data_IF_077227524528
#
_entry.id   IF_077227524528
#
_cell.length_a   1.000
_cell.length_b   1.000
_cell.length_c   1.000
_cell.angle_alpha   90.00
_cell.angle_beta   90.00
_cell.angle_gamma   90.00
#
_symmetry.space_group_name_H-M   'P 1'
#
loop_
_entity.id
_entity.type
_entity.pdbx_description
1 polymer ?
#
# COMPACT_ATOMS: atom_id res chain seq x y z
N UNK A 1 -38.58 53.49 33.22
CA UNK A 1 -39.74 51.67 33.91
C UNK A 1 -41.29 52.05 34.06
N UNK A 2 -42.09 51.69 33.22
CA UNK A 2 -43.67 51.38 32.71
C UNK A 2 -44.21 50.85 32.42
N UNK A 3 -44.93 49.56 33.12
CA UNK A 3 -46.19 49.11 32.70
C UNK A 3 -46.84 48.93 31.25
N UNK A 4 -47.35 48.22 30.87
CA UNK A 4 -48.43 47.41 31.57
C UNK A 4 -49.19 46.57 30.80
N UNK A 5 -49.78 45.56 31.18
CA UNK A 5 -49.92 44.12 31.33
C UNK A 5 -51.41 44.25 31.05
N UNK A 6 -51.76 43.28 29.72
CA UNK A 6 -53.57 42.50 29.60
C UNK A 6 -54.22 43.27 29.36
N UNK A 7 -55.29 42.64 28.67
CA UNK A 7 -56.90 42.41 28.57
C UNK A 7 -57.21 42.34 27.70
N UNK A 8 -57.63 41.28 26.57
CA UNK A 8 -58.73 40.04 26.95
C UNK A 8 -59.48 39.64 25.94
N UNK A 9 -59.78 38.16 25.10
CA UNK A 9 -60.40 37.98 24.16
C UNK A 9 -60.21 36.06 23.65
N UNK A 10 -61.08 35.52 24.28
CA UNK A 10 -61.79 34.56 23.90
C UNK A 10 -62.03 34.00 22.75
N UNK A 11 -61.77 33.39 21.65
CA UNK A 11 -61.94 31.35 21.70
C UNK A 11 -62.85 30.86 20.93
N UNK A 12 -62.07 29.89 20.24
CA UNK A 12 -62.54 29.05 19.34
C UNK A 12 -62.90 29.19 17.62
N UNK A 13 -62.12 29.05 16.36
CA UNK A 13 -62.58 27.83 15.81
C UNK A 13 -61.84 27.03 15.35
N UNK A 14 -61.85 25.66 15.11
CA UNK A 14 -60.43 24.52 14.77
C UNK A 14 -60.52 24.34 13.19
N UNK A 15 -59.82 23.40 13.09
CA UNK A 15 -59.37 22.61 11.68
C UNK A 15 -59.76 23.00 10.24
N UNK A 16 -58.91 22.77 9.34
CA UNK A 16 -57.99 21.67 8.62
C UNK A 16 -57.21 21.54 7.70
N UNK A 17 -56.67 20.79 7.55
CA UNK A 17 -54.89 20.18 6.65
C UNK A 17 -55.01 21.08 5.29
N UNK A 18 -53.75 21.03 5.00
CA UNK A 18 -53.37 21.02 3.51
C UNK A 18 -51.82 20.73 3.57
N UNK A 19 -50.66 20.30 3.75
CA UNK A 19 -49.59 19.54 3.22
C UNK A 19 -49.14 20.41 1.50
N UNK A 20 -48.25 20.78 0.93
CA UNK A 20 -48.09 21.04 -0.05
C UNK A 20 -46.48 21.19 -0.09
N UNK A 21 -45.83 20.21 -0.52
CA UNK A 21 -44.23 19.63 -0.77
C UNK A 21 -43.92 20.54 -1.65
N UNK A 22 -42.98 21.56 -1.32
CA UNK A 22 -41.98 22.54 -2.62
C UNK A 22 -40.83 21.45 -2.79
N UNK A 23 -41.08 21.43 -3.78
CA UNK A 23 -39.74 20.88 -4.36
C UNK A 23 -38.78 21.58 -4.60
N UNK A 24 -37.33 21.70 -4.19
CA UNK A 24 -36.32 22.50 -4.37
C UNK A 24 -35.75 22.34 -5.35
N UNK A 25 -35.99 22.54 -6.64
CA UNK A 25 -35.30 22.15 -7.73
C UNK A 25 -33.55 22.39 -7.57
N UNK A 26 -32.60 22.19 -7.12
CA UNK A 26 -31.58 22.28 -7.34
C UNK A 26 -31.03 22.83 -8.22
N UNK A 27 -30.66 23.92 -9.45
CA UNK A 27 -30.28 24.27 -10.34
C UNK A 27 -29.15 23.46 -10.66
N UNK A 28 -28.55 22.56 -11.27
CA UNK A 28 -27.71 22.22 -11.72
C UNK A 28 -26.91 23.05 -12.02
N UNK A 29 -25.66 23.96 -11.81
CA UNK A 29 -24.72 25.08 -11.82
C UNK A 29 -24.37 24.51 -13.40
N UNK A 30 -24.92 25.11 -14.95
CA UNK A 30 -24.25 24.98 -15.80
C UNK A 30 -22.43 25.19 -16.48
N UNK A 31 -21.78 24.12 -16.68
CA UNK A 31 -20.62 24.09 -17.14
C UNK A 31 -20.02 25.32 -17.97
N UNK A 32 -19.69 26.49 -17.36
CA UNK A 32 -19.47 27.61 -18.64
C UNK A 32 -18.41 27.45 -19.57
N UNK A 33 -18.71 27.60 -20.65
CA UNK A 33 -17.92 27.41 -21.80
C UNK A 33 -17.64 28.49 -22.20
N UNK A 34 -16.09 28.50 -22.15
CA UNK A 34 -15.20 29.99 -23.31
C UNK A 34 -15.32 31.00 -22.10
N UNK A 35 -14.17 31.53 -21.73
CA UNK A 35 -14.17 33.15 -20.99
C UNK A 35 -12.81 33.04 -20.03
N UNK A 36 -12.17 33.69 -20.23
CA UNK A 36 -10.72 33.61 -19.10
C UNK A 36 -10.41 32.53 -18.31
N UNK A 37 -8.89 32.10 -19.13
CA UNK A 37 -7.61 31.16 -17.93
C UNK A 37 -6.94 32.61 -17.87
N UNK A 38 -7.65 32.71 -16.04
CA UNK A 38 -7.06 33.51 -15.40
C UNK A 38 -6.03 32.80 -14.62
N UNK A 39 -4.97 32.71 -14.23
CA UNK A 39 -4.50 31.91 -13.46
C UNK A 39 -4.97 31.02 -12.51
N UNK A 40 -4.73 30.03 -12.69
CA UNK A 40 -5.17 28.82 -12.02
C UNK A 40 -4.06 27.79 -11.94
N UNK A 41 -3.38 27.90 -11.16
CA UNK A 41 -1.90 26.96 -11.38
C UNK A 41 -2.11 25.50 -11.80
N UNK A 42 -1.58 25.03 -12.76
CA UNK A 42 -1.83 23.77 -13.33
C UNK A 42 -1.83 22.54 -12.48
N UNK A 43 -2.33 22.62 -11.60
CA UNK A 43 -2.22 21.77 -10.89
C UNK A 43 -1.83 20.35 -11.50
N UNK A 44 -0.83 19.63 -11.56
CA UNK A 44 0.02 18.86 -12.01
C UNK A 44 -0.58 16.98 -11.42
N UNK A 45 -0.80 17.04 -10.11
CA UNK A 45 -1.73 16.72 -9.61
C UNK A 45 -2.96 15.73 -9.78
N UNK A 46 -3.96 16.75 -10.42
CA UNK A 46 -5.13 16.28 -11.25
C UNK A 46 -4.46 15.72 -12.44
N UNK A 47 -4.76 14.24 -12.04
CA UNK A 47 -4.48 13.83 -13.32
C UNK A 47 -6.00 12.72 -14.08
N UNK A 48 -6.54 12.86 -15.05
CA UNK A 48 -7.50 12.13 -15.19
C UNK A 48 -7.54 10.34 -15.45
N UNK A 49 -8.73 9.60 -14.88
CA UNK A 49 -8.37 8.23 -14.05
C UNK A 49 -7.87 7.78 -15.44
N UNK A 50 -8.31 7.71 -17.10
CA UNK A 50 -7.97 6.65 -17.10
C UNK A 50 -6.00 6.65 -17.83
N UNK A 51 -5.38 8.07 -17.19
CA UNK A 51 -4.41 7.98 -17.75
C UNK A 51 -3.31 8.55 -16.16
N UNK A 52 -4.07 7.36 -15.15
CA UNK A 52 -3.41 7.01 -13.25
C UNK A 52 -2.04 6.68 -13.84
N UNK A 53 -1.63 5.92 -14.58
CA UNK A 53 -0.01 5.90 -15.03
C UNK A 53 0.99 6.67 -15.09
N UNK A 54 0.51 8.04 -15.48
CA UNK A 54 1.48 9.05 -15.38
C UNK A 54 1.61 10.14 -14.05
N UNK A 55 0.55 9.98 -12.91
CA UNK A 55 0.55 10.49 -11.84
C UNK A 55 1.79 10.15 -11.04
N UNK A 56 2.26 9.00 -11.09
CA UNK A 56 3.91 9.03 -10.61
C UNK A 56 5.22 9.69 -11.27
N UNK A 57 5.07 9.74 -12.46
CA UNK A 57 5.99 10.29 -13.32
C UNK A 57 5.65 12.43 -12.42
N UNK A 58 4.24 12.62 -13.09
CA UNK A 58 4.53 14.31 -12.27
C UNK A 58 4.85 14.41 -10.99
N UNK A 59 4.27 13.22 -9.96
CA UNK A 59 5.09 13.55 -8.74
C UNK A 59 6.33 14.14 -8.60
N UNK A 60 6.92 12.96 -9.30
CA UNK A 60 8.50 12.98 -9.19
C UNK A 60 9.04 13.72 -10.23
N UNK A 61 8.37 14.67 -11.21
CA UNK A 61 8.79 16.20 -11.77
C UNK A 61 9.02 17.29 -10.86
N UNK A 62 7.68 17.21 -9.94
CA UNK A 62 7.41 18.09 -8.84
C UNK A 62 8.57 18.83 -7.74
N UNK A 63 8.91 17.25 -7.18
CA UNK A 63 9.81 16.72 -6.18
C UNK A 63 11.34 17.20 -6.79
N UNK A 64 11.79 16.88 -8.08
CA UNK A 64 13.22 17.27 -8.48
C UNK A 64 13.04 18.83 -9.24
N UNK A 65 12.03 19.14 -9.31
CA UNK A 65 12.13 20.96 -9.81
C UNK A 65 12.81 21.52 -9.47
N UNK A 66 12.82 21.45 -7.90
CA UNK A 66 13.72 22.68 -7.10
C UNK A 66 15.50 22.09 -7.21
N UNK A 67 15.82 20.65 -7.82
CA UNK A 67 16.85 19.95 -7.50
C UNK A 67 17.73 20.67 -8.26
N UNK A 68 16.83 20.03 -9.40
CA UNK A 68 16.86 20.13 -10.90
C UNK A 68 15.92 20.48 -12.19
N UNK A 69 15.70 21.58 -12.44
CA UNK A 69 14.94 21.93 -13.60
C UNK A 69 14.56 21.58 -14.75
N UNK A 70 15.77 21.23 -15.54
CA UNK A 70 15.98 20.53 -16.45
C UNK A 70 15.08 18.93 -16.25
N UNK A 71 15.77 17.88 -15.28
CA UNK A 71 15.16 16.83 -14.91
C UNK A 71 14.11 17.06 -14.82
N UNK A 72 13.35 17.54 -14.52
CA UNK A 72 11.62 18.52 -13.99
C UNK A 72 10.78 18.05 -15.25
N UNK A 73 11.85 19.16 -16.24
CA UNK A 73 11.01 19.26 -17.52
C UNK A 73 10.94 18.52 -18.03
N UNK A 74 11.97 17.14 -18.21
CA UNK A 74 12.41 15.81 -19.03
C UNK A 74 11.00 14.89 -18.98
N UNK A 75 10.91 15.03 -17.35
CA UNK A 75 10.27 13.91 -16.99
C UNK A 75 8.73 14.55 -17.10
N UNK A 76 8.15 15.62 -16.79
CA UNK A 76 6.90 16.67 -17.96
C UNK A 76 6.70 16.11 -19.14
N UNK A 77 7.81 16.07 -19.76
CA UNK A 77 7.74 15.84 -21.18
C UNK A 77 7.80 14.72 -21.67
N UNK A 78 8.29 13.42 -21.00
CA UNK A 78 8.33 12.25 -20.95
C UNK A 78 6.70 11.69 -20.66
N UNK A 79 5.89 12.59 -19.55
CA UNK A 79 4.68 12.22 -19.30
C UNK A 79 3.72 12.52 -20.47
N UNK A 80 4.06 14.18 -20.71
CA UNK A 80 3.42 14.09 -21.92
C UNK A 80 3.05 13.18 -23.26
N UNK A 81 4.31 12.53 -23.94
CA UNK A 81 4.62 11.25 -24.60
C UNK A 81 3.54 10.63 -24.51
N UNK A 82 3.80 9.64 -22.88
CA UNK A 82 3.40 8.94 -22.44
C UNK A 82 1.57 9.02 -22.12
N UNK A 83 1.38 9.85 -22.14
CA UNK A 83 -0.47 10.02 -22.12
C UNK A 83 -0.57 10.20 -23.33
N UNK A 84 0.04 10.41 -24.42
CA UNK A 84 0.05 10.62 -25.83
C UNK A 84 -0.52 9.41 -26.10
N UNK A 85 0.61 7.95 -25.97
CA UNK A 85 0.69 6.61 -26.23
C UNK A 85 -0.45 5.81 -25.55
N UNK A 86 -1.12 6.18 -24.55
CA UNK A 86 -2.29 5.79 -23.94
C UNK A 86 -3.95 6.20 -24.26
N UNK A 87 -3.97 7.65 -25.14
CA UNK A 87 -5.47 7.49 -25.49
C UNK A 87 -4.76 9.01 -26.45
N UNK A 88 -4.41 8.14 -27.57
CA UNK A 88 -3.92 9.05 -29.28
C UNK A 88 -4.90 10.16 -29.04
N UNK A 89 -6.37 9.81 -29.32
CA UNK A 89 -7.56 10.46 -29.72
C UNK A 89 -7.98 11.54 -27.91
N UNK A 90 -7.61 11.41 -27.36
CA UNK A 90 -7.99 12.32 -26.34
C UNK A 90 -9.29 12.05 -25.95
N UNK A 91 -9.89 10.75 -25.92
CA UNK A 91 -11.37 10.55 -26.31
C UNK A 91 -11.51 10.55 -24.45
N UNK A 92 -10.91 10.39 -23.67
CA UNK A 92 -11.03 10.22 -22.20
C UNK A 92 -11.86 11.82 -21.68
N UNK A 93 -12.53 11.02 -20.24
CA UNK A 93 -12.94 12.45 -19.81
C UNK A 93 -11.70 13.38 -19.49
N UNK A 94 -11.63 14.26 -19.96
CA UNK A 94 -10.64 15.55 -19.02
C UNK A 94 -9.03 15.50 -19.84
N UNK A 95 -9.11 14.65 -20.46
CA UNK A 95 -7.52 13.90 -21.31
C UNK A 95 -7.00 15.29 -21.67
N UNK A 96 -8.01 15.73 -23.21
CA UNK A 96 -7.43 16.90 -24.24
C UNK A 96 -7.34 18.15 -23.17
N UNK A 97 -8.18 18.58 -21.98
CA UNK A 97 -7.81 19.80 -21.36
C UNK A 97 -6.69 19.45 -20.58
N UNK A 98 -6.25 18.60 -20.33
CA UNK A 98 -5.28 17.73 -19.07
C UNK A 98 -3.59 18.05 -20.17
N UNK A 99 -3.74 17.13 -21.58
CA UNK A 99 -2.93 17.02 -21.97
C UNK A 99 -2.82 18.93 -23.12
N UNK A 100 -3.22 19.26 -23.45
CA UNK A 100 -2.80 21.00 -23.38
C UNK A 100 -2.57 22.04 -22.30
N UNK A 101 -3.00 21.47 -21.32
CA UNK A 101 -2.26 22.70 -20.29
C UNK A 101 -0.91 21.81 -19.98
N UNK A 102 -1.04 20.80 -19.85
CA UNK A 102 0.22 19.73 -19.66
C UNK A 102 2.08 20.41 -21.23
N UNK A 103 1.35 20.66 -22.36
CA UNK A 103 2.06 21.29 -23.72
C UNK A 103 2.48 22.63 -23.18
N UNK A 104 1.03 23.62 -22.57
CA UNK A 104 1.52 25.09 -22.28
C UNK A 104 2.82 25.01 -21.48
N UNK A 105 2.35 24.26 -20.73
CA UNK A 105 3.76 24.32 -19.54
C UNK A 105 4.53 24.26 -20.11
N UNK A 106 5.19 22.64 -20.39
CA UNK A 106 6.17 22.60 -21.38
C UNK A 106 6.74 23.79 -22.42
N UNK A 107 6.16 24.34 -23.68
CA UNK A 107 6.65 25.42 -24.30
C UNK A 107 7.08 26.27 -23.34
N UNK A 108 6.12 26.25 -21.97
CA UNK A 108 6.89 27.91 -21.50
C UNK A 108 8.23 27.50 -20.66
N UNK A 109 8.51 25.95 -20.18
CA UNK A 109 9.67 25.84 -19.40
C UNK A 109 10.54 25.52 -20.19
N UNK A 110 10.63 25.49 -21.93
CA UNK A 110 11.27 24.82 -22.13
C UNK A 110 12.97 25.36 -22.46
N UNK A 111 12.81 26.47 -22.84
CA UNK A 111 13.93 27.30 -22.89
C UNK A 111 14.57 28.01 -21.99
N UNK A 112 13.81 27.99 -20.28
CA UNK A 112 14.62 28.63 -19.11
C UNK A 112 15.28 27.37 -18.58
N UNK A 113 14.76 26.50 -19.00
CA UNK A 113 15.61 24.93 -18.09
C UNK A 113 16.43 24.86 -19.10
N UNK A 114 16.58 24.85 -20.28
CA UNK A 114 17.61 24.24 -21.32
C UNK A 114 18.41 25.31 -21.42
N UNK A 115 18.49 26.51 -20.97
CA UNK A 115 19.45 27.45 -20.64
C UNK A 115 20.55 27.16 -19.31
N UNK A 116 19.89 26.44 -18.44
CA UNK A 116 20.12 26.53 -17.33
C UNK A 116 20.51 24.56 -17.26
N UNK A 117 20.91 23.77 -18.40
CA UNK A 117 21.53 22.74 -18.53
C UNK A 117 22.72 22.99 -17.98
N UNK A 118 23.75 22.18 -16.96
CA UNK A 118 24.85 21.93 -17.07
C UNK A 118 25.49 20.92 -17.67
N UNK A 119 25.05 20.22 -18.66
CA UNK A 119 25.78 19.00 -19.63
C UNK A 119 25.42 19.71 -20.82
N UNK A 120 25.96 18.45 -21.97
CA UNK A 120 26.35 18.37 -23.04
C UNK A 120 24.89 18.24 -23.76
N UNK A 121 23.81 17.64 -23.34
CA UNK A 121 22.45 16.77 -24.02
C UNK A 121 22.16 16.34 -22.34
N UNK A 122 20.67 16.20 -22.40
CA UNK A 122 19.29 16.14 -22.59
C UNK A 122 19.84 14.65 -21.42
N UNK A 123 20.57 13.25 -22.08
CA UNK A 123 20.64 12.25 -22.02
C UNK A 123 21.76 12.31 -21.06
N UNK A 124 22.77 13.10 -21.22
CA UNK A 124 23.77 13.42 -19.82
C UNK A 124 23.39 13.80 -18.77
N UNK A 125 22.15 14.83 -18.61
CA UNK A 125 21.79 15.36 -17.68
C UNK A 125 21.14 14.46 -17.11
N UNK A 126 19.72 13.19 -17.29
CA UNK A 126 19.44 12.68 -16.89
C UNK A 126 20.54 11.58 -16.11
N UNK A 127 21.51 11.07 -16.81
CA UNK A 127 22.28 10.22 -16.01
C UNK A 127 23.18 10.85 -14.90
N UNK A 128 24.05 12.18 -15.00
CA UNK A 128 24.15 12.70 -14.18
C UNK A 128 23.48 12.87 -12.80
N UNK A 129 22.24 13.22 -13.24
CA UNK A 129 20.90 13.40 -12.01
C UNK A 129 20.91 12.12 -11.44
N UNK A 130 20.56 10.88 -12.60
CA UNK A 130 20.28 9.67 -11.40
C UNK A 130 21.08 8.98 -10.81
N UNK A 131 22.67 9.13 -11.10
CA UNK A 131 23.74 8.70 -10.16
C UNK A 131 23.70 9.65 -8.61
N UNK A 132 23.53 10.83 -9.51
CA UNK A 132 23.82 11.81 -8.36
C UNK A 132 22.89 11.92 -6.94
N UNK A 133 21.15 11.11 -7.33
CA UNK A 133 20.24 10.90 -6.71
C UNK A 133 20.16 9.47 -5.98
N UNK A 134 20.85 8.23 -6.50
CA UNK A 134 21.42 7.14 -5.95
C UNK A 134 22.54 7.43 -4.93
N UNK A 135 23.16 8.43 -5.33
CA UNK A 135 24.58 8.63 -4.37
C UNK A 135 23.67 9.51 -3.00
N UNK A 136 23.04 10.16 -2.91
CA UNK A 136 22.64 10.97 -2.10
C UNK A 136 21.57 10.55 -1.22
N UNK A 137 20.83 9.93 -2.19
CA UNK A 137 19.30 9.39 -1.48
C UNK A 137 19.24 8.01 -1.22
N UNK A 138 20.15 7.05 -2.20
CA UNK A 138 19.81 5.56 -1.84
C UNK A 138 20.97 4.81 -1.05
N UNK A 139 22.20 5.44 -1.35
CA UNK A 139 23.81 4.76 -0.39
C UNK A 139 23.33 5.60 0.94
N UNK A 140 23.63 6.74 0.86
CA UNK A 140 23.12 7.63 1.89
C UNK A 140 22.41 7.05 3.10
N UNK A 141 21.18 6.61 2.67
CA UNK A 141 20.06 6.14 3.32
C UNK A 141 20.24 4.82 3.71
N UNK A 142 20.77 3.86 3.10
CA UNK A 142 21.25 2.10 3.18
C UNK A 142 22.74 2.88 4.48
N UNK A 143 23.50 3.39 4.04
CA UNK A 143 24.38 3.50 5.20
C UNK A 143 24.28 4.48 6.50
N UNK A 144 22.85 4.99 6.72
CA UNK A 144 22.72 5.18 8.04
C UNK A 144 22.24 4.64 8.92
N UNK A 145 23.15 4.08 9.91
CA UNK A 145 23.30 2.99 10.54
C UNK A 145 21.78 3.14 11.65
N UNK A 146 20.86 4.50 11.88
CA UNK A 146 19.79 4.21 12.35
C UNK A 146 18.09 4.23 11.52
N UNK A 147 17.31 3.41 12.69
CA UNK A 147 16.19 3.80 12.31
C UNK A 147 15.28 4.92 11.78
N UNK A 148 14.87 5.30 10.86
CA UNK A 148 13.79 6.14 11.19
C UNK A 148 13.00 6.22 9.92
N UNK A 149 13.61 5.59 8.94
CA UNK A 149 13.06 6.03 7.05
C UNK A 149 13.11 4.93 5.75
N UNK A 150 12.74 3.76 6.33
CA UNK A 150 12.31 2.91 5.48
C UNK A 150 11.09 3.85 4.61
N UNK A 151 10.38 4.28 5.28
CA UNK A 151 9.38 5.21 4.38
C UNK A 151 10.00 6.02 3.56
N UNK A 152 10.80 6.83 3.73
CA UNK A 152 11.84 7.60 2.51
C UNK A 152 12.75 6.96 1.99
N UNK A 153 13.43 5.49 2.00
CA UNK A 153 13.81 4.25 1.22
C UNK A 153 13.05 3.85 0.23
N UNK A 154 12.00 3.68 0.61
CA UNK A 154 11.06 3.05 -0.24
C UNK A 154 9.84 4.35 -1.36
N UNK A 155 10.25 5.35 -0.73
CA UNK A 155 9.70 6.81 -1.75
C UNK A 155 11.54 6.82 -2.45
N UNK A 156 12.48 6.71 -1.93
CA UNK A 156 13.73 6.84 -2.92
C UNK A 156 13.58 6.31 -3.84
N UNK A 157 13.67 4.89 -4.16
CA UNK A 157 13.49 3.60 -4.78
C UNK A 157 12.19 3.66 -5.94
N UNK A 158 11.07 4.12 -5.20
CA UNK A 158 10.04 4.35 -6.25
C UNK A 158 10.47 5.59 -7.19
N UNK A 159 10.58 6.98 -6.51
CA UNK A 159 11.31 7.66 -7.52
C UNK A 159 12.59 7.40 -8.20
N UNK A 160 13.42 6.72 -7.82
CA UNK A 160 14.54 6.37 -8.81
C UNK A 160 14.13 5.45 -10.04
N UNK A 161 12.97 4.67 -9.82
CA UNK A 161 12.54 3.66 -10.36
C UNK A 161 11.67 4.72 -12.10
N UNK A 162 11.27 5.39 -11.66
CA UNK A 162 10.71 6.29 -12.77
C UNK A 162 11.55 7.23 -12.88
N UNK A 163 12.54 7.82 -12.22
CA UNK A 163 13.76 8.60 -13.04
C UNK A 163 14.58 7.63 -13.98
N UNK A 164 14.75 6.55 -13.79
CA UNK A 164 15.13 5.28 -14.50
C UNK A 164 14.84 5.15 -15.73
N UNK A 165 13.27 5.39 -16.17
CA UNK A 165 12.35 5.06 -17.03
C UNK A 165 12.57 6.02 -17.77
N UNK A 166 12.40 7.46 -17.49
CA UNK A 166 12.63 9.16 -18.35
C UNK A 166 14.13 8.91 -18.67
N UNK A 167 14.60 8.61 -18.26
CA UNK A 167 16.26 8.14 -18.42
C UNK A 167 16.72 7.38 -19.53
N UNK A 168 15.59 5.97 -19.73
CA UNK A 168 16.26 5.52 -20.56
C UNK A 168 15.52 5.95 -21.47
N UNK A 169 14.10 6.46 -21.75
CA UNK A 169 13.60 6.84 -22.53
C UNK A 169 14.43 8.06 -23.63
N UNK A 170 14.86 9.22 -22.51
CA UNK A 170 15.60 10.37 -23.67
C UNK A 170 17.22 9.45 -23.87
N UNK A 171 17.41 8.75 -23.58
CA UNK A 171 18.42 8.05 -23.77
C UNK A 171 18.58 7.79 -25.35
N UNK A 172 17.58 7.09 -25.47
CA UNK A 172 16.89 6.39 -26.64
C UNK A 172 16.65 7.13 -27.70
N UNK A 173 15.74 8.37 -27.39
CA UNK A 173 15.70 9.20 -28.35
C UNK A 173 16.93 9.99 -28.87
N UNK A 174 17.92 10.13 -28.24
CA UNK A 174 19.16 11.17 -28.59
C UNK A 174 20.32 10.01 -28.97
N UNK A 175 19.71 8.32 -29.05
CA UNK A 175 21.02 7.66 -29.09
C UNK A 175 22.76 7.53 -28.39
N UNK A 176 22.05 7.75 -26.80
CA UNK A 176 23.13 7.37 -26.27
C UNK A 176 22.91 6.39 -25.22
N UNK A 177 24.22 5.90 -25.00
CA UNK A 177 24.12 4.59 -24.25
C UNK A 177 23.77 4.55 -22.56
N UNK A 178 23.30 4.10 -22.02
CA UNK A 178 23.40 3.93 -20.54
C UNK A 178 24.41 3.54 -19.86
N UNK A 179 25.20 4.71 -19.35
CA UNK A 179 26.73 4.41 -18.27
C UNK A 179 26.56 2.83 -17.74
N UNK A 180 27.06 2.05 -17.60
CA UNK A 180 27.28 0.44 -17.17
C UNK A 180 26.53 0.62 -15.60
N UNK A 181 27.42 1.87 -14.82
CA UNK A 181 27.37 1.79 -13.47
C UNK A 181 25.63 2.47 -12.80
N UNK A 182 24.93 3.14 -14.14
CA UNK A 182 23.58 2.95 -13.81
C UNK A 182 22.33 1.83 -13.64
N UNK A 183 23.51 0.69 -14.63
CA UNK A 183 22.13 0.15 -14.92
C UNK A 183 22.63 -0.93 -13.65
N UNK A 184 23.87 -1.36 -13.17
CA UNK A 184 24.23 -2.24 -12.00
C UNK A 184 23.13 -1.27 -11.12
N UNK A 185 23.33 0.01 -10.80
CA UNK A 185 22.79 0.94 -9.91
C UNK A 185 20.91 0.19 -9.88
N UNK A 186 20.24 0.47 -11.13
CA UNK A 186 19.02 0.27 -11.04
C UNK A 186 18.54 -1.09 -11.09
N UNK A 187 19.44 -2.32 -11.11
CA UNK A 187 19.28 -3.60 -10.85
C UNK A 187 19.30 -3.88 -9.22
N UNK A 188 20.11 -3.25 -8.73
CA UNK A 188 20.28 -3.29 -7.28
C UNK A 188 18.58 -2.28 -6.89
N UNK A 189 18.59 -1.24 -7.31
CA UNK A 189 17.01 -0.55 -7.00
C UNK A 189 15.96 -1.70 -7.20
N UNK A 190 15.42 -2.10 -8.17
CA UNK A 190 14.47 -3.32 -8.61
C UNK A 190 14.60 -4.57 -7.83
N UNK A 191 16.06 -5.37 -7.15
CA UNK A 191 15.80 -5.80 -6.31
C UNK A 191 15.23 -5.13 -5.29
N UNK A 192 15.82 -4.79 -4.32
CA UNK A 192 15.55 -3.58 -2.98
C UNK A 192 13.85 -3.12 -3.13
N UNK A 193 13.41 -3.04 -4.00
CA UNK A 193 12.47 -2.36 -4.10
C UNK A 193 11.24 -4.10 -4.15
N UNK A 194 11.58 -4.52 -4.56
CA UNK A 194 10.94 -6.12 -4.10
C UNK A 194 10.38 -6.42 -2.71
N UNK A 195 11.45 -5.82 -2.28
CA UNK A 195 11.91 -6.53 -0.52
C UNK A 195 11.54 -5.54 0.28
N UNK A 196 11.33 -4.29 0.05
CA UNK A 196 10.90 -3.08 0.49
C UNK A 196 9.45 -3.44 0.33
N UNK A 197 8.57 -3.70 0.82
CA UNK A 197 6.73 -3.52 0.79
C UNK A 197 6.49 -2.34 1.87
N UNK A 198 5.61 -1.38 0.84
CA UNK A 198 4.97 -0.61 1.87
C UNK A 198 4.01 -1.06 2.62
N UNK A 199 3.55 -0.29 3.93
CA UNK A 199 2.35 -0.19 4.28
C UNK A 199 3.02 -1.38 5.78
N UNK A 200 3.40 -2.46 5.73
CA UNK A 200 3.68 -3.05 7.16
C UNK A 200 5.30 -2.42 7.99
N UNK A 201 4.23 -2.61 9.01
CA UNK A 201 4.93 -2.00 10.36
C UNK A 201 6.28 -2.89 10.54
N UNK A 202 5.95 -4.61 10.95
CA UNK A 202 7.22 -4.93 11.25
C UNK A 202 7.92 -5.56 9.22
N UNK A 203 9.21 -5.29 9.21
CA UNK A 203 10.17 -4.79 8.52
C UNK A 203 11.04 -6.56 8.85
N UNK A 204 9.55 -7.66 8.21
CA UNK A 204 10.69 -9.07 7.56
C UNK A 204 11.55 -9.31 6.95
N UNK A 205 12.23 -8.43 6.01
CA UNK A 205 12.94 -8.69 5.56
C UNK A 205 14.67 -8.73 5.69
N UNK A 206 15.66 -9.76 5.69
CA UNK A 206 16.78 -9.87 5.93
C UNK A 206 17.40 -8.53 6.20
N UNK A 207 17.18 -7.24 5.54
CA UNK A 207 18.06 -6.14 5.55
C UNK A 207 17.41 -5.53 6.29
N UNK A 208 16.28 -5.73 6.93
CA UNK A 208 15.64 -5.13 8.63
C UNK A 208 15.99 -5.91 9.75
N UNK A 209 16.54 -6.62 9.94
CA UNK A 209 16.50 -7.61 11.34
C UNK A 209 16.83 -7.14 12.44
N UNK A 210 17.51 -5.49 12.55
CA UNK A 210 18.20 -5.54 13.40
C UNK A 210 17.25 -3.66 13.60
N UNK A 211 16.49 -4.01 13.12
CA UNK A 211 15.43 -2.50 13.25
C UNK A 211 14.65 -2.70 14.81
N UNK A 212 14.17 -1.62 15.34
CA UNK A 212 13.92 -1.42 16.87
C UNK A 212 12.71 -2.70 17.51
N UNK A 213 11.54 -2.58 16.51
CA UNK A 213 10.69 -3.32 16.81
C UNK A 213 10.87 -5.07 16.41
N UNK A 214 11.72 -5.27 15.46
CA UNK A 214 12.38 -6.64 15.78
C UNK A 214 13.30 -7.01 16.75
N UNK A 215 13.58 -6.02 17.54
CA UNK A 215 14.56 -6.43 19.00
C UNK A 215 13.88 -6.81 20.39
N UNK A 216 12.36 -6.91 19.90
CA UNK A 216 11.20 -7.25 20.68
C UNK A 216 11.04 -8.72 21.17
N UNK A 217 11.66 -9.03 22.12
CA UNK A 217 11.49 -10.55 22.41
C UNK A 217 9.85 -11.67 21.97
N UNK A 218 9.12 -10.78 21.72
CA UNK A 218 7.80 -11.39 21.72
C UNK A 218 7.65 -11.13 20.30
N UNK A 219 8.12 -10.27 19.94
CA UNK A 219 7.67 -10.62 17.82
C UNK A 219 8.75 -11.26 17.67
N UNK A 220 10.10 -11.50 18.26
CA UNK A 220 11.06 -12.63 17.30
C UNK A 220 10.38 -13.76 18.07
N UNK A 221 9.59 -14.09 19.41
CA UNK A 221 9.12 -15.89 19.64
C UNK A 221 7.99 -15.80 18.39
N UNK A 222 6.86 -14.85 18.24
CA UNK A 222 6.00 -15.13 17.00
C UNK A 222 6.80 -15.45 15.57
N UNK A 223 7.27 -14.73 15.35
CA UNK A 223 8.20 -15.13 14.13
C UNK A 223 8.87 -16.32 14.39
N UNK A 224 9.60 -16.34 14.96
CA UNK A 224 10.68 -17.89 15.12
C UNK A 224 9.60 -18.76 15.29
N UNK A 225 8.38 -18.81 16.05
CA UNK A 225 7.18 -20.10 15.82
C UNK A 225 6.30 -20.13 14.63
N UNK A 226 6.37 -19.11 13.74
CA UNK A 226 5.78 -19.32 12.55
C UNK A 226 6.41 -19.68 10.92
N UNK A 227 8.20 -19.37 11.56
CA UNK A 227 9.23 -20.45 10.73
C UNK A 227 9.40 -21.79 11.33
N UNK A 228 8.46 -22.35 11.74
CA UNK A 228 8.46 -23.95 12.14
C UNK A 228 7.77 -24.35 10.80
N UNK A 229 8.12 -24.77 9.73
CA UNK A 229 7.33 -25.22 8.23
C UNK A 229 8.46 -26.80 8.34
N UNK A 230 8.68 -27.25 9.47
CA UNK A 230 8.71 -28.88 9.73
C UNK A 230 7.73 -30.04 9.19
N UNK A 231 8.10 -30.75 8.45
CA UNK A 231 7.07 -31.91 7.80
C UNK A 231 5.88 -31.90 6.82
N UNK A 232 5.79 -30.20 6.84
CA UNK A 232 5.14 -29.81 5.61
C UNK A 232 4.78 -30.14 4.23
N UNK A 233 4.30 -30.34 3.30
CA UNK A 233 3.90 -31.24 2.05
C UNK A 233 4.42 -29.45 1.10
N UNK A 234 5.52 -29.27 0.71
CA UNK A 234 5.44 -28.47 -0.19
C UNK A 234 5.21 -29.03 -1.40
N UNK A 235 4.73 -27.74 -2.55
CA UNK A 235 4.46 -28.32 -3.86
C UNK A 235 5.70 -28.54 -4.66
N UNK A 236 5.34 -29.78 -5.65
CA UNK A 236 6.96 -30.56 -6.19
C UNK A 236 7.80 -30.08 -6.80
N UNK A 237 7.36 -28.18 -7.60
CA UNK A 237 7.90 -27.77 -8.60
C UNK A 237 8.39 -26.64 -7.14
N UNK A 238 8.40 -26.52 -5.83
CA UNK A 238 8.14 -25.26 -5.05
C UNK A 238 9.80 -25.04 -4.91
N UNK A 239 10.28 -23.92 -5.39
CA UNK A 239 11.85 -23.57 -4.53
C UNK A 239 11.72 -22.99 -2.95
N UNK A 240 11.65 -23.63 -2.37
CA UNK A 240 11.47 -23.08 -0.93
C UNK A 240 13.22 -22.12 -0.58
N UNK A 241 12.44 -20.87 -0.05
CA UNK A 241 13.69 -19.75 0.66
C UNK A 241 14.01 -20.07 2.13
N UNK A 242 15.09 -19.74 2.81
CA UNK A 242 15.54 -19.72 3.80
C UNK A 242 14.45 -19.29 4.75
N UNK A 243 13.82 -18.16 4.38
CA UNK A 243 13.20 -17.31 5.38
C UNK A 243 11.69 -18.05 5.42
N UNK A 244 11.37 -18.86 4.09
CA UNK A 244 9.40 -19.12 4.62
C UNK A 244 8.91 -19.66 5.68
N UNK A 245 7.79 -19.29 5.72
CA UNK A 245 7.00 -19.41 6.93
C UNK A 245 5.76 -20.43 6.44
N UNK A 246 5.08 -20.66 7.95
CA UNK A 246 3.69 -21.42 7.65
C UNK A 246 2.87 -20.61 6.60
N UNK A 247 2.98 -19.24 6.79
CA UNK A 247 1.67 -18.63 5.78
C UNK A 247 2.52 -18.68 4.21
N UNK A 248 3.80 -18.51 3.84
CA UNK A 248 4.18 -18.86 2.44
C UNK A 248 4.11 -20.29 2.15
N UNK A 249 3.53 -20.86 3.07
CA UNK A 249 3.31 -22.39 2.83
C UNK A 249 2.17 -22.60 2.47
N UNK A 250 1.09 -21.47 3.19
CA UNK A 250 -0.68 -21.78 2.54
C UNK A 250 -0.76 -21.25 1.56
N UNK A 251 -0.10 -20.22 1.62
CA UNK A 251 -0.04 -19.15 0.03
C UNK A 251 0.77 -20.08 -1.11
N UNK A 252 1.30 -21.13 -0.89
CA UNK A 252 1.69 -21.88 -2.00
C UNK A 252 0.67 -22.86 -2.21
N UNK A 253 -0.32 -23.49 -1.27
CA UNK A 253 -0.83 -24.17 -1.13
C UNK A 253 -2.31 -23.97 -2.02
N UNK A 254 -2.89 -22.44 -1.25
CA UNK A 254 -4.29 -22.39 -1.79
C UNK A 254 -4.23 -21.18 -2.49
N UNK A 255 -3.44 -20.72 -3.03
CA UNK A 255 -3.34 -19.34 -3.81
C UNK A 255 -3.41 -18.22 -3.76
N UNK A 256 -3.56 -17.85 -2.52
CA UNK A 256 -3.74 -16.41 -1.42
C UNK A 256 -2.85 -15.12 -1.94
N UNK A 257 -2.81 -14.36 -2.45
CA UNK A 257 -2.60 -13.08 -2.97
C UNK A 257 -1.67 -12.83 -2.14
N UNK A 258 -0.85 -12.26 -2.77
CA UNK A 258 1.05 -12.03 -1.67
C UNK A 258 0.43 -10.95 -0.72
N UNK A 259 -0.01 -10.36 -1.27
CA UNK A 259 -0.02 -8.84 -0.07
C UNK A 259 -0.99 -9.29 0.94
N UNK A 260 -2.18 -9.49 0.86
CA UNK A 260 -2.88 -10.72 1.18
C UNK A 260 -1.82 -11.23 2.62
N UNK A 261 -1.16 -12.11 2.11
CA UNK A 261 -0.56 -13.20 2.84
C UNK A 261 1.43 -12.37 3.79
N UNK A 262 1.26 -11.22 3.22
CA UNK A 262 2.26 -10.39 4.11
C UNK A 262 1.34 -9.16 5.35
N UNK A 263 -0.10 -8.80 4.95
CA UNK A 263 -0.71 -8.27 5.81
C UNK A 263 -1.19 -9.19 6.80
N UNK A 264 -1.24 -10.45 6.44
CA UNK A 264 -2.12 -11.24 7.68
C UNK A 264 -1.01 -11.95 8.74
N UNK A 265 0.48 -11.74 7.80
CA UNK A 265 1.82 -12.07 8.72
C UNK A 265 1.85 -11.37 9.67
N UNK A 266 1.72 -10.60 9.47
CA UNK A 266 1.81 -9.27 10.38
C UNK A 266 0.98 -9.05 11.59
N UNK A 267 -0.50 -9.20 11.31
CA UNK A 267 -1.27 -8.93 11.76
C UNK A 267 -1.48 -10.52 12.80
N UNK A 268 -0.97 -11.73 12.50
CA UNK A 268 -0.81 -12.30 13.03
C UNK A 268 0.52 -12.78 14.61
N UNK A 269 1.19 -11.72 14.08
CA UNK A 269 2.94 -11.63 14.82
C UNK A 269 2.30 -10.85 15.46
N UNK A 270 1.78 -9.91 15.34
CA UNK A 270 1.20 -8.74 16.39
C UNK A 270 0.31 -9.24 17.36
N UNK A 271 -0.74 -9.86 16.83
CA UNK A 271 -1.84 -10.20 17.49
C UNK A 271 -1.24 -11.43 18.68
N UNK A 272 -0.42 -12.48 18.57
CA UNK A 272 0.70 -13.18 18.76
C UNK A 272 1.53 -12.47 20.42
N UNK A 273 2.29 -11.17 20.04
CA UNK A 273 3.16 -10.86 20.31
C UNK A 273 2.08 -9.89 21.52
N UNK A 274 1.55 -9.36 21.31
CA UNK A 274 0.18 -8.79 22.38
C UNK A 274 -0.14 -9.38 23.34
N UNK A 275 -0.87 -10.87 23.15
CA UNK A 275 -0.99 -11.45 24.15
C UNK A 275 -0.12 -12.17 25.12
N UNK A 276 1.35 -12.26 24.43
CA UNK A 276 1.66 -12.86 24.97
C UNK A 276 2.84 -11.94 26.10
N UNK A 277 2.82 -10.59 25.79
CA UNK A 277 3.27 -9.59 26.52
C UNK A 277 2.55 -9.52 27.91
N UNK A 278 1.25 -9.56 27.70
CA UNK A 278 0.22 -9.12 28.90
C UNK A 278 0.43 -10.35 30.02
N UNK A 279 0.71 -11.41 29.69
CA UNK A 279 0.42 -12.55 29.82
C UNK A 279 2.09 -12.91 30.91
N UNK A 280 2.81 -12.22 30.14
CA UNK A 280 4.78 -13.06 30.10
C UNK A 280 5.17 -11.56 30.63
N UNK A 281 5.28 -10.19 31.74
CA UNK A 281 6.22 -9.19 31.22
C UNK A 281 7.59 -9.61 31.25
N UNK A 282 8.25 -10.92 31.43
CA UNK A 282 9.33 -11.20 32.00
C UNK A 282 10.72 -11.31 30.67
N UNK A 283 11.47 -10.06 30.79
CA UNK A 283 12.42 -9.87 29.66
C UNK A 283 13.48 -10.42 29.39
N UNK A 284 14.09 -11.78 30.71
CA UNK A 284 14.95 -12.07 30.36
C UNK A 284 14.38 -13.99 29.59
N UNK A 285 13.90 -14.04 28.83
CA UNK A 285 13.51 -15.17 28.87
C UNK A 285 13.81 -15.57 27.12
N UNK A 286 14.07 -16.85 26.47
CA UNK A 286 14.47 -16.99 25.28
C UNK A 286 13.46 -16.78 24.71
N UNK A 287 13.12 -16.14 23.06
CA UNK A 287 12.05 -15.78 22.30
C UNK A 287 11.57 -16.76 21.88
N UNK A 288 10.52 -17.62 22.79
CA UNK A 288 9.65 -18.68 22.45
C UNK A 288 8.73 -18.25 22.89
N UNK A 289 7.84 -18.49 22.19
CA UNK A 289 6.24 -18.24 22.23
C UNK A 289 5.06 -19.20 22.99
N UNK A 290 4.83 -18.59 24.07
CA UNK A 290 4.31 -19.30 25.35
C UNK A 290 2.62 -20.31 24.40
N UNK A 291 2.65 -21.12 25.03
CA UNK A 291 1.49 -21.96 24.42
C UNK A 291 0.28 -21.70 25.08
N UNK A 292 0.04 -21.03 25.65
CA UNK A 292 -0.88 -20.32 27.01
C UNK A 292 -1.16 -18.65 25.78
N UNK A 293 -0.54 -17.86 25.25
CA UNK A 293 -0.63 -16.65 25.04
C UNK A 293 -1.58 -17.59 23.37
N UNK A 294 -0.64 -18.72 22.21
CA UNK A 294 -1.27 -18.38 21.63
C UNK A 294 -2.23 -19.45 21.52
N UNK A 295 -2.77 -20.16 22.89
CA UNK A 295 -4.00 -20.61 22.84
C UNK A 295 -5.00 -19.88 23.39
N UNK A 296 -4.53 -18.80 24.14
CA UNK A 296 -5.74 -17.38 23.74
C UNK A 296 -6.22 -16.97 22.48
N UNK A 297 -5.06 -16.78 21.92
CA UNK A 297 -5.37 -16.10 20.67
C UNK A 297 -6.58 -17.09 19.39
N UNK A 298 -5.91 -18.17 19.38
CA UNK A 298 -6.69 -19.11 19.15
C UNK A 298 -7.97 -19.54 18.97
N UNK A 299 -8.71 -19.23 20.92
CA UNK A 299 -9.81 -19.04 21.74
C UNK A 299 -10.56 -18.10 20.78
N UNK A 300 -9.91 -17.01 21.18
CA UNK A 300 -10.91 -16.16 20.47
C UNK A 300 -11.01 -16.18 19.24
N UNK A 301 -10.24 -16.10 18.44
CA UNK A 301 -10.26 -16.43 16.51
C UNK A 301 -11.22 -17.08 16.39
N UNK A 302 -11.67 -17.99 17.14
CA UNK A 302 -12.42 -19.52 16.60
C UNK A 302 -13.70 -19.67 17.20
N UNK A 303 -13.92 -18.28 18.51
CA UNK A 303 -15.09 -18.44 18.75
C UNK A 303 -16.22 -18.57 18.39
N UNK A 304 -16.40 -17.82 17.15
CA UNK A 304 -17.64 -17.93 16.08
C UNK A 304 -17.71 -19.18 15.73
N UNK A 305 -16.59 -19.61 15.26
CA UNK A 305 -16.50 -20.44 14.34
C UNK A 305 -17.02 -22.50 15.53
N UNK A 306 -16.39 -22.18 16.36
CA UNK A 306 -17.24 -23.05 17.43
C UNK A 306 -18.69 -23.04 17.68
N UNK A 307 -19.16 -21.67 17.96
CA UNK A 307 -20.50 -21.54 17.54
C UNK A 307 -21.35 -22.01 16.92
N UNK A 308 -20.98 -21.77 15.79
CA UNK A 308 -21.71 -22.00 14.32
C UNK A 308 -21.73 -23.65 14.26
N UNK A 309 -20.53 -24.06 14.44
CA UNK A 309 -20.36 -25.69 14.46
C UNK A 309 -21.42 -26.81 15.32
N UNK A 310 -21.33 -25.97 16.47
CA UNK A 310 -22.37 -26.16 18.00
C UNK A 310 -23.95 -26.16 17.35
N UNK A 311 -24.17 -24.68 16.47
CA UNK A 311 -25.52 -24.66 16.88
C UNK A 311 -26.21 -25.59 15.02
N UNK A 312 -25.21 -26.13 14.32
CA UNK A 312 -25.22 -26.74 13.39
C UNK A 312 -25.07 -28.12 13.40
N UNK A 313 -25.06 -28.76 15.20
CA UNK A 313 -24.51 -29.86 15.34
C UNK A 313 -23.36 -30.81 14.57
N UNK A 314 -22.40 -30.09 13.72
CA UNK A 314 -21.61 -30.72 13.63
C UNK A 314 -20.01 -30.72 14.20
N UNK A 315 -19.06 -31.34 14.45
CA UNK A 315 -17.82 -31.75 14.80
C UNK A 315 -16.47 -30.92 14.15
N UNK A 316 -16.23 -29.90 14.91
CA UNK A 316 -15.49 -29.00 14.61
C UNK A 316 -14.02 -29.71 14.07
N UNK A 317 -13.61 -29.26 13.17
CA UNK A 317 -12.15 -29.20 12.06
C UNK A 317 -11.13 -29.30 12.50
N UNK A 318 -10.86 -27.96 13.61
CA UNK A 318 -9.78 -27.92 14.62
C UNK A 318 -9.34 -29.15 15.53
N UNK A 319 -8.36 -30.33 14.90
CA UNK A 319 -8.08 -31.43 15.62
C UNK A 319 -6.83 -31.17 15.50
N UNK A 320 -6.37 -31.34 16.92
CA UNK A 320 -4.82 -30.98 17.24
C UNK A 320 -4.21 -32.44 17.39
N UNK A 321 -2.72 -32.10 17.06
CA UNK A 321 -1.83 -33.56 17.42
C UNK A 321 -2.04 -33.97 18.78
N UNK A 322 -1.41 -34.61 19.05
CA UNK A 322 -0.94 -35.60 20.31
C UNK A 322 0.79 -35.36 20.69
N UNK A 323 1.23 -35.24 19.57
CA UNK A 323 3.07 -34.92 19.50
C UNK A 323 2.75 -33.04 20.03
N UNK A 324 3.65 -32.79 21.11
CA UNK A 324 2.97 -31.27 21.27
C UNK A 324 3.92 -30.18 20.58
N UNK A 325 5.20 -30.56 20.47
CA UNK A 325 5.86 -29.57 19.09
C UNK A 325 4.81 -29.41 17.74
N UNK A 326 4.29 -30.28 17.23
CA UNK A 326 3.01 -30.38 16.38
C UNK A 326 1.93 -29.31 16.44
N UNK A 327 1.76 -29.51 17.82
CA UNK A 327 0.27 -28.84 18.12
C UNK A 327 0.55 -26.91 17.97
N UNK A 328 1.75 -27.08 18.48
CA UNK A 328 2.06 -25.39 17.94
C UNK A 328 1.84 -24.98 16.53
N UNK A 329 2.87 -25.42 15.88
CA UNK A 329 2.81 -25.53 14.28
C UNK A 329 1.31 -25.44 13.66
N UNK A 330 0.36 -26.77 14.52
CA UNK A 330 -1.33 -26.74 13.83
C UNK A 330 -2.11 -25.47 14.35
N UNK A 331 -1.83 -24.91 15.48
CA UNK A 331 -2.48 -23.74 16.06
C UNK A 331 -2.32 -22.77 15.17
N UNK A 332 -1.30 -22.96 14.63
CA UNK A 332 -0.56 -21.10 13.65
C UNK A 332 -1.40 -21.69 12.40
N UNK A 333 -0.99 -22.91 11.60
CA UNK A 333 -1.34 -23.11 10.50
C UNK A 333 -3.42 -22.81 10.59
N UNK A 334 -3.86 -23.17 11.35
CA UNK A 334 -5.33 -22.90 11.74
C UNK A 334 -5.15 -21.68 11.45
N UNK A 335 -5.01 -20.34 12.27
CA UNK A 335 -5.06 -19.53 12.49
C UNK A 335 -4.43 -18.86 11.49
N UNK A 336 -3.51 -18.92 10.79
CA UNK A 336 -3.37 -18.35 9.55
C UNK A 336 -4.32 -18.45 8.41
N UNK A 337 -4.31 -19.60 8.13
CA UNK A 337 -5.88 -20.42 7.18
C UNK A 337 -6.92 -19.38 7.39
N UNK A 338 -7.18 -19.38 8.51
CA UNK A 338 -8.69 -18.34 8.94
C UNK A 338 -8.85 -17.16 8.31
N UNK A 339 -7.27 -16.06 8.62
CA UNK A 339 -7.20 -14.89 8.64
C UNK A 339 -6.79 -14.59 7.07
N UNK A 340 -5.84 -15.92 6.17
CA UNK A 340 -6.08 -15.04 4.82
C UNK A 340 -7.60 -15.34 4.11
N UNK A 341 -8.52 -16.07 4.96
CA UNK A 341 -9.98 -16.52 4.38
C UNK A 341 -10.55 -15.05 4.58
N UNK A 342 -10.44 -14.95 5.50
CA UNK A 342 -10.70 -13.70 6.02
C UNK A 342 -10.45 -12.47 5.08
N UNK A 343 -8.84 -12.47 4.62
CA UNK A 343 -8.40 -11.16 4.06
C UNK A 343 -8.98 -10.95 2.81
N UNK A 344 -9.13 -12.46 2.20
CA UNK A 344 -10.00 -12.39 0.51
C UNK A 344 -11.51 -12.75 0.51
N UNK A 345 -12.55 -12.77 1.72
CA UNK A 345 -13.34 -12.54 1.72
C UNK A 345 -14.53 -11.51 0.87
N UNK A 346 -13.62 -10.09 0.49
CA UNK A 346 -14.24 -9.10 0.04
C UNK A 346 -15.75 -8.93 0.84
N UNK A 347 -16.54 -8.57 0.48
CA UNK A 347 -17.92 -8.99 0.73
C UNK A 347 -18.32 -9.80 1.85
N UNK A 348 -18.13 -11.03 1.35
CA UNK A 348 -18.25 -12.16 2.04
C UNK A 348 -18.02 -12.16 3.80
N UNK A 349 -17.24 -11.11 4.34
CA UNK A 349 -17.20 -11.10 5.48
C UNK A 349 -17.90 -10.01 6.35
N UNK A 350 -19.33 -9.95 5.87
CA UNK A 350 -20.46 -9.55 6.74
C UNK A 350 -21.53 -10.39 6.63
N UNK A 351 -20.89 -11.68 5.98
CA UNK A 351 -21.76 -12.97 6.41
C UNK A 351 -20.58 -14.33 7.44
N UNK A 352 -20.82 -14.01 8.44
CA UNK A 352 -19.91 -14.75 9.48
C UNK A 352 -20.02 -16.22 9.45
N UNK A 353 -21.44 -16.46 9.21
CA UNK A 353 -21.76 -17.94 8.77
C UNK A 353 -21.08 -18.76 7.62
N UNK A 354 -20.86 -18.15 6.39
CA UNK A 354 -20.62 -18.23 5.16
C UNK A 354 -18.76 -18.22 5.23
N UNK A 355 -18.29 -17.41 5.95
CA UNK A 355 -16.99 -17.73 6.61
C UNK A 355 -16.26 -18.51 7.43
N UNK A 356 -17.40 -19.71 8.12
CA UNK A 356 -17.54 -20.55 8.94
C UNK A 356 -17.49 -21.94 8.44
N UNK A 357 -18.57 -21.48 6.66
CA UNK A 357 -18.61 -22.84 5.74
C UNK A 357 -17.74 -22.81 5.36
N UNK A 358 -17.07 -21.91 4.34
CA UNK A 358 -15.72 -21.79 3.56
C UNK A 358 -14.48 -22.29 4.50
N UNK A 359 -14.54 -21.76 5.82
CA UNK A 359 -13.18 -22.81 6.35
C UNK A 359 -13.22 -23.77 7.17
N UNK A 360 -14.25 -24.34 7.20
CA UNK A 360 -14.75 -25.48 7.73
C UNK A 360 -14.79 -26.76 6.52
N UNK A 361 -15.23 -26.28 5.55
CA UNK A 361 -14.61 -27.50 4.37
C UNK A 361 -13.51 -27.02 3.34
N UNK A 362 -12.52 -25.95 3.49
CA UNK A 362 -11.13 -25.81 3.07
C UNK A 362 -9.71 -26.76 5.03
N UNK A 363 -10.61 -26.31 5.83
CA UNK A 363 -9.45 -27.48 7.08
C UNK A 363 -9.83 -28.82 6.88
N UNK A 364 -11.10 -29.58 6.19
CA UNK A 364 -11.20 -30.89 6.37
C UNK A 364 -10.59 -31.34 4.84
#
# INVERSE_FOLDING_TARGET
MSSTSRGGGMGMDQATAGAETGTIQRRLSRTHTAGNLGETAFNSEVVPSSLSEIAPILRVANEVEISNPRVAYLCRFYAFEKAHRLDPNSSGRGVRQFKTALLQRLERENDPTLMGRVKKSDAREMQSFYQHYYKKYIQALQNAADKADRAQLTKAYQTANVLFEVLKAVNMTQSIEVDREILEAQDEVAEKTQIYLPYNILPLDPDSANQAIMRYPEIQAAVVALRNTRGLPWPKDYKKKKDEDVLDWLQAMFGFQKDNVANQREHLILLLANVHIRQFPKPDQQPTLDERALTEVMKKLFKNYKKWCKYLDRKSSLWLPTIQQEVQQRKLLYMGLFLLIWGEAANLRFMPECLCYIYHHVCH
#
